data_IF_795990041718
#
_entry.id   IF_795990041718
#
_cell.length_a   1.000
_cell.length_b   1.000
_cell.length_c   1.000
_cell.angle_alpha   90.00
_cell.angle_beta   90.00
_cell.angle_gamma   90.00
#
_symmetry.space_group_name_H-M   'P 1'
#
loop_
_entity.id
_entity.type
_entity.pdbx_description
1 polymer ?
#
# COMPACT_ATOMS: atom_id res chain seq x y z
N UNK A 1 73.75 -40.35 -61.33
CA UNK A 1 72.40 -39.93 -60.89
C UNK A 1 72.29 -40.63 -59.92
N UNK A 2 72.36 -42.35 -59.49
CA UNK A 2 72.44 -43.06 -58.29
C UNK A 2 72.80 -42.52 -56.99
N UNK A 3 73.33 -41.59 -57.32
CA UNK A 3 73.92 -41.46 -55.28
C UNK A 3 72.98 -40.34 -54.83
N UNK A 4 72.85 -39.39 -55.73
CA UNK A 4 71.67 -38.58 -55.30
C UNK A 4 70.56 -38.59 -55.52
N UNK A 5 69.92 -39.67 -55.99
CA UNK A 5 68.42 -39.89 -55.70
C UNK A 5 68.43 -41.08 -54.85
N UNK A 6 69.58 -41.86 -54.22
CA UNK A 6 69.82 -42.41 -52.60
C UNK A 6 69.45 -41.35 -51.26
N UNK A 7 70.49 -40.13 -51.82
CA UNK A 7 70.88 -39.44 -50.95
C UNK A 7 69.45 -38.21 -50.38
N UNK A 8 68.58 -38.08 -51.82
CA UNK A 8 66.83 -37.76 -51.44
C UNK A 8 66.26 -38.68 -50.88
N UNK A 9 66.67 -39.76 -51.16
CA UNK A 9 65.56 -40.63 -50.28
C UNK A 9 65.90 -40.67 -49.21
N UNK A 10 66.76 -40.77 -48.87
CA UNK A 10 67.18 -41.28 -47.35
C UNK A 10 66.92 -39.85 -46.24
N UNK A 11 67.00 -38.42 -47.12
CA UNK A 11 66.29 -37.17 -46.65
C UNK A 11 65.10 -37.13 -46.69
N UNK A 12 64.05 -37.93 -47.41
CA UNK A 12 62.73 -37.95 -47.17
C UNK A 12 61.98 -38.69 -46.52
N UNK A 13 63.22 -39.86 -46.51
CA UNK A 13 62.87 -41.32 -45.26
C UNK A 13 63.09 -40.58 -44.03
N UNK A 14 64.18 -39.59 -43.66
CA UNK A 14 63.95 -38.88 -42.54
C UNK A 14 63.43 -37.99 -42.11
N UNK A 15 62.60 -36.38 -43.04
CA UNK A 15 61.86 -35.61 -42.82
C UNK A 15 60.34 -36.60 -42.82
N UNK A 16 59.76 -37.90 -42.74
CA UNK A 16 59.21 -38.30 -42.71
C UNK A 16 59.11 -39.24 -41.69
N UNK A 17 60.13 -39.63 -41.04
CA UNK A 17 60.13 -40.39 -39.84
C UNK A 17 59.86 -39.15 -38.83
N UNK A 18 60.54 -37.86 -38.54
CA UNK A 18 60.35 -37.08 -37.90
C UNK A 18 58.97 -36.25 -37.96
N UNK A 19 58.23 -36.27 -39.30
CA UNK A 19 56.71 -36.52 -39.35
C UNK A 19 55.71 -37.54 -38.72
N UNK A 20 56.54 -38.31 -38.65
CA UNK A 20 55.89 -39.53 -37.73
C UNK A 20 55.91 -39.80 -36.68
N UNK A 21 56.85 -38.84 -35.87
CA UNK A 21 57.39 -38.85 -34.79
C UNK A 21 56.25 -37.63 -34.03
N UNK A 22 56.92 -36.16 -35.18
CA UNK A 22 55.46 -35.45 -34.34
C UNK A 22 54.28 -35.85 -34.25
N UNK A 23 53.83 -37.05 -35.13
CA UNK A 23 52.57 -37.13 -35.44
C UNK A 23 52.17 -37.93 -33.88
N UNK A 24 53.39 -38.88 -33.67
CA UNK A 24 53.08 -39.44 -32.40
C UNK A 24 53.24 -38.94 -31.28
N UNK A 25 53.89 -37.93 -31.54
CA UNK A 25 53.39 -37.40 -29.89
C UNK A 25 52.10 -36.24 -29.96
N UNK A 26 51.85 -35.82 -31.20
CA UNK A 26 50.62 -35.27 -30.89
C UNK A 26 49.38 -36.49 -30.72
N UNK A 27 49.71 -37.49 -31.28
CA UNK A 27 48.54 -38.95 -30.99
C UNK A 27 48.52 -39.38 -28.61
N UNK A 28 49.60 -38.90 -28.40
CA UNK A 28 50.36 -39.08 -27.25
C UNK A 28 49.24 -38.26 -26.17
N UNK A 29 49.84 -36.68 -26.66
CA UNK A 29 48.90 -35.44 -25.98
C UNK A 29 47.59 -35.74 -26.37
N UNK A 30 47.30 -35.93 -27.37
CA UNK A 30 45.43 -36.08 -27.34
C UNK A 30 44.89 -37.19 -26.63
N UNK A 31 45.46 -38.57 -26.22
CA UNK A 31 45.19 -39.26 -25.81
C UNK A 31 45.08 -39.05 -23.91
N UNK A 32 46.10 -38.23 -23.96
CA UNK A 32 46.15 -37.12 -22.35
C UNK A 32 45.17 -36.88 -21.85
N UNK A 33 45.28 -35.83 -23.01
CA UNK A 33 43.66 -34.35 -23.01
C UNK A 33 42.39 -35.42 -22.72
N UNK A 34 42.17 -36.57 -23.68
CA UNK A 34 41.26 -37.50 -23.49
C UNK A 34 41.15 -38.16 -22.53
N UNK A 35 41.72 -38.19 -21.74
CA UNK A 35 41.79 -39.10 -20.85
C UNK A 35 41.31 -37.75 -19.31
N UNK A 36 42.31 -36.94 -19.73
CA UNK A 36 41.80 -35.74 -18.20
C UNK A 36 40.61 -35.13 -18.55
N UNK A 37 39.52 -34.83 -19.94
CA UNK A 37 38.86 -34.54 -20.33
C UNK A 37 37.57 -35.21 -19.60
N UNK A 38 37.51 -36.90 -19.79
CA UNK A 38 37.33 -37.69 -19.42
C UNK A 38 36.42 -37.74 -17.94
N UNK A 39 37.72 -37.41 -17.38
CA UNK A 39 37.83 -37.66 -15.93
C UNK A 39 37.19 -36.01 -15.29
N UNK A 40 37.48 -35.18 -15.97
CA UNK A 40 36.70 -33.90 -15.86
C UNK A 40 35.07 -34.05 -15.97
N UNK A 41 34.59 -34.76 -16.88
CA UNK A 41 33.35 -35.29 -17.17
C UNK A 41 32.73 -35.88 -16.32
N UNK A 42 33.44 -37.43 -16.06
CA UNK A 42 33.18 -37.80 -14.96
C UNK A 42 32.75 -36.92 -13.32
N UNK A 43 33.63 -36.31 -13.53
CA UNK A 43 33.73 -35.36 -11.81
C UNK A 43 32.52 -34.28 -12.35
N UNK A 44 32.52 -33.60 -13.41
CA UNK A 44 30.87 -32.91 -13.51
C UNK A 44 29.65 -33.46 -13.62
N UNK A 45 29.68 -34.68 -14.04
CA UNK A 45 28.67 -35.26 -13.52
C UNK A 45 28.06 -36.18 -12.33
N UNK A 46 29.26 -36.09 -11.54
CA UNK A 46 28.82 -36.87 -10.07
C UNK A 46 28.41 -35.02 -9.43
N UNK A 47 28.96 -34.52 -9.71
CA UNK A 47 28.66 -33.25 -8.87
C UNK A 47 27.52 -33.07 -9.18
N UNK A 48 27.19 -32.97 -10.77
CA UNK A 48 25.48 -32.61 -10.96
C UNK A 48 24.48 -33.86 -10.08
N UNK A 49 24.85 -34.95 -9.80
CA UNK A 49 24.19 -36.10 -9.32
C UNK A 49 24.00 -35.66 -7.86
N UNK A 50 25.38 -35.01 -7.22
CA UNK A 50 25.14 -35.05 -5.71
C UNK A 50 24.04 -33.29 -5.74
N UNK A 51 24.27 -32.50 -6.61
CA UNK A 51 23.15 -31.16 -6.81
C UNK A 51 21.72 -31.82 -6.97
N UNK A 52 21.69 -32.53 -7.93
CA UNK A 52 20.40 -32.83 -7.79
C UNK A 52 19.97 -33.86 -7.00
N UNK A 53 20.46 -34.49 -5.79
CA UNK A 53 20.10 -35.22 -4.86
C UNK A 53 19.97 -34.34 -3.72
N UNK A 54 21.06 -33.14 -3.82
CA UNK A 54 20.58 -32.07 -2.48
C UNK A 54 19.56 -31.27 -2.87
N UNK A 55 19.29 -30.85 -4.15
CA UNK A 55 17.34 -30.39 -4.04
C UNK A 55 16.67 -31.47 -3.67
N UNK A 56 16.40 -32.62 -4.50
CA UNK A 56 15.11 -33.80 -4.30
C UNK A 56 15.26 -34.08 -2.73
N UNK A 57 16.95 -34.00 -2.12
CA UNK A 57 16.27 -34.05 -0.56
C UNK A 57 15.49 -33.20 0.03
N UNK A 58 15.82 -31.81 -0.29
CA UNK A 58 15.18 -30.40 0.45
C UNK A 58 13.78 -30.24 -0.20
N UNK A 59 13.71 -30.50 -1.20
CA UNK A 59 12.08 -30.84 -1.79
C UNK A 59 11.12 -32.03 -1.37
N UNK A 60 12.04 -32.99 -0.71
CA UNK A 60 11.62 -34.66 -0.47
C UNK A 60 11.68 -33.66 1.77
N UNK A 61 12.23 -33.10 1.74
CA UNK A 61 11.62 -32.31 3.36
C UNK A 61 10.85 -31.23 3.54
N UNK A 62 9.84 -31.01 2.50
CA UNK A 62 8.73 -30.68 2.10
C UNK A 62 8.19 -29.56 3.21
N UNK A 63 8.73 -28.66 4.40
CA UNK A 63 8.43 -28.11 4.92
C UNK A 63 8.45 -26.34 4.65
N UNK A 64 9.44 -26.09 4.34
CA UNK A 64 9.69 -24.40 3.97
C UNK A 64 9.51 -24.27 2.68
N UNK A 65 9.63 -24.95 1.49
CA UNK A 65 9.44 -24.98 0.43
C UNK A 65 8.05 -24.86 -0.07
N UNK A 66 7.21 -26.04 0.67
CA UNK A 66 5.51 -26.52 0.58
C UNK A 66 5.40 -25.31 1.38
N UNK A 67 5.48 -24.42 2.44
CA UNK A 67 5.13 -23.58 3.21
C UNK A 67 5.15 -22.30 2.09
N UNK A 68 6.23 -21.82 1.93
CA UNK A 68 6.62 -20.92 0.82
C UNK A 68 5.46 -20.99 -0.47
N UNK A 69 5.28 -22.24 -1.07
CA UNK A 69 4.55 -22.45 -2.26
C UNK A 69 2.86 -22.23 -1.72
N UNK A 70 2.68 -23.28 -0.94
CA UNK A 70 1.38 -22.47 0.46
C UNK A 70 1.00 -21.34 0.17
N UNK A 71 1.72 -20.40 0.97
CA UNK A 71 1.71 -18.68 0.88
C UNK A 71 1.40 -18.08 0.09
N UNK A 72 2.46 -18.43 -0.99
CA UNK A 72 1.89 -17.81 -2.48
C UNK A 72 0.85 -18.49 -3.46
N UNK A 73 0.95 -19.71 -3.54
CA UNK A 73 -1.09 -19.87 -3.60
C UNK A 73 -1.79 -18.94 -2.76
N UNK A 74 -1.78 -18.64 -1.82
CA UNK A 74 -2.77 -18.52 -0.78
C UNK A 74 -2.66 -16.48 -0.89
N UNK A 75 -1.82 -16.30 -0.86
CA UNK A 75 -1.50 -14.80 -1.55
C UNK A 75 -2.24 -14.62 -2.99
N UNK A 76 -1.72 -15.53 -3.67
CA UNK A 76 -2.55 -15.33 -5.29
C UNK A 76 -3.65 -15.15 -5.15
N UNK A 77 -4.03 -16.58 -4.22
CA UNK A 77 -5.79 -16.66 -4.09
C UNK A 77 -6.47 -14.55 -3.30
N UNK A 78 -5.73 -14.40 -2.35
CA UNK A 78 -6.34 -13.26 -1.91
C UNK A 78 -6.31 -11.73 -2.72
N UNK A 79 -5.40 -12.11 -3.93
CA UNK A 79 -5.16 -10.84 -4.58
C UNK A 79 -5.97 -11.03 -5.43
N UNK A 80 -6.48 -12.05 -6.22
CA UNK A 80 -7.15 -12.55 -7.48
C UNK A 80 -8.59 -12.31 -6.27
N UNK A 81 -9.06 -12.32 -5.05
CA UNK A 81 -10.27 -12.01 -4.92
C UNK A 81 -10.27 -9.99 -4.38
N UNK A 82 -9.29 -9.65 -3.71
CA UNK A 82 -9.62 -8.53 -3.64
C UNK A 82 -9.14 -7.75 -4.98
N UNK A 83 -8.83 -8.11 -5.96
CA UNK A 83 -8.48 -7.56 -7.59
C UNK A 83 -9.74 -7.39 -7.89
N UNK A 84 -10.76 -8.36 -7.69
CA UNK A 84 -12.10 -8.47 -8.08
C UNK A 84 -13.20 -7.76 -7.64
N UNK A 85 -12.69 -7.62 -6.64
CA UNK A 85 -13.53 -6.40 -5.18
C UNK A 85 -13.63 -5.02 -5.63
N UNK A 86 -12.20 -4.83 -6.28
CA UNK A 86 -12.10 -3.73 -6.80
C UNK A 86 -12.39 -3.47 -8.20
N UNK A 87 -12.86 -4.55 -9.04
CA UNK A 87 -13.15 -4.32 -10.49
C UNK A 87 -14.85 -3.85 -10.18
N UNK A 88 -15.29 -4.91 -9.35
CA UNK A 88 -16.95 -4.99 -8.98
C UNK A 88 -17.48 -2.97 -8.50
N UNK A 89 -16.33 -2.68 -7.29
CA UNK A 89 -16.66 -1.26 -6.86
C UNK A 89 -16.32 -0.40 -7.45
N UNK A 90 -15.18 -0.44 -8.42
CA UNK A 90 -14.96 0.45 -9.69
C UNK A 90 -16.00 0.77 -10.52
N UNK A 91 -16.74 -0.15 -11.02
CA UNK A 91 -17.81 -0.60 -11.90
C UNK A 91 -19.25 -0.07 -11.35
N UNK A 92 -19.11 -0.37 -9.73
CA UNK A 92 -20.40 0.27 -9.14
C UNK A 92 -20.28 1.96 -8.87
N UNK A 93 -18.93 2.92 -8.47
CA UNK A 93 -18.75 3.92 -8.62
C UNK A 93 -19.35 4.29 -10.05
N UNK A 94 -18.76 4.13 -10.72
CA UNK A 94 -18.34 4.98 -12.49
C UNK A 94 -20.79 4.71 -12.51
N UNK A 95 -21.40 3.44 -12.35
CA UNK A 95 -22.64 3.64 -12.61
C UNK A 95 -23.15 4.39 -11.62
N UNK A 96 -23.29 4.45 -10.21
CA UNK A 96 -23.47 5.51 -9.57
C UNK A 96 -22.84 6.99 -10.20
N UNK A 97 -21.87 7.20 -11.00
CA UNK A 97 -21.72 8.95 -11.38
C UNK A 97 -22.33 9.04 -12.82
N UNK A 98 -22.88 7.88 -13.50
CA UNK A 98 -24.02 8.30 -14.58
C UNK A 98 -24.81 8.18 -14.01
N UNK A 99 -25.47 7.75 -12.95
CA UNK A 99 -26.90 7.79 -12.27
C UNK A 99 -27.34 9.76 -12.07
N UNK A 100 -25.69 9.76 -11.12
CA UNK A 100 -25.70 11.63 -10.45
C UNK A 100 -25.97 12.29 -11.83
N UNK A 101 -24.73 12.36 -12.50
CA UNK A 101 -24.89 12.93 -14.24
C UNK A 101 -26.52 12.80 -14.84
N UNK A 102 -26.91 12.19 -14.49
CA UNK A 102 -28.39 11.70 -14.91
C UNK A 102 -29.83 12.90 -14.66
N UNK A 103 -29.73 12.43 -12.92
CA UNK A 103 -30.26 13.37 -12.09
C UNK A 103 -29.80 14.76 -12.01
N UNK A 104 -28.57 15.08 -12.48
CA UNK A 104 -28.39 16.66 -12.49
C UNK A 104 -28.90 16.90 -13.47
N UNK A 105 -28.95 16.64 -14.68
CA UNK A 105 -29.88 16.72 -15.79
C UNK A 105 -31.30 17.58 -15.77
N UNK A 106 -31.97 16.02 -15.02
CA UNK A 106 -33.04 15.73 -14.62
C UNK A 106 -33.67 17.19 -13.78
N UNK A 107 -32.63 17.36 -12.87
CA UNK A 107 -32.83 18.75 -12.28
C UNK A 107 -32.75 20.06 -12.84
N UNK A 108 -31.78 20.17 -13.77
CA UNK A 108 -32.11 21.32 -14.43
C UNK A 108 -32.86 21.64 -15.54
N UNK A 109 -33.48 20.53 -16.10
CA UNK A 109 -34.64 20.63 -17.09
C UNK A 109 -36.19 20.90 -16.42
N UNK A 110 -36.28 20.33 -14.57
CA UNK A 110 -37.32 20.53 -13.99
C UNK A 110 -37.30 22.08 -13.71
N UNK A 111 -35.90 22.80 -13.12
CA UNK A 111 -36.31 23.75 -12.88
C UNK A 111 -36.35 25.33 -14.03
N UNK A 112 -35.75 24.87 -15.15
CA UNK A 112 -36.10 25.10 -16.50
C UNK A 112 -38.13 25.45 -16.76
N UNK A 113 -38.49 24.32 -16.24
CA UNK A 113 -40.24 23.98 -16.84
C UNK A 113 -40.64 24.63 -15.31
N UNK A 114 -39.93 24.71 -14.04
CA UNK A 114 -40.40 25.13 -13.40
C UNK A 114 -40.42 26.74 -13.25
N UNK A 115 -39.66 27.64 -13.69
CA UNK A 115 -39.69 28.61 -14.33
C UNK A 115 -40.42 29.32 -15.22
N UNK A 116 -40.77 28.78 -16.42
CA UNK A 116 -41.36 28.42 -17.54
C UNK A 116 -43.28 28.72 -16.92
N UNK A 117 -43.48 27.37 -16.37
CA UNK A 117 -44.80 27.44 -15.16
C UNK A 117 -45.35 28.69 -14.95
N UNK A 118 -44.08 29.15 -13.89
CA UNK A 118 -44.24 30.10 -13.11
C UNK A 118 -44.99 31.58 -14.05
N UNK A 119 -43.90 31.69 -15.17
CA UNK A 119 -44.29 32.70 -15.91
C UNK A 119 -45.90 32.86 -16.67
N UNK A 120 -46.30 31.76 -17.40
CA UNK A 120 -47.52 31.01 -17.53
C UNK A 120 -48.38 31.84 -16.28
N UNK A 121 -48.03 31.31 -15.37
CA UNK A 121 -49.20 31.69 -14.06
C UNK A 121 -49.17 33.00 -13.85
N UNK A 122 -48.42 33.42 -13.88
CA UNK A 122 -47.96 35.28 -13.62
C UNK A 122 -48.54 35.70 -14.73
N UNK A 123 -48.72 35.56 -15.98
CA UNK A 123 -49.37 35.89 -17.09
C UNK A 123 -50.58 35.87 -17.36
N UNK A 124 -51.09 34.26 -16.38
CA UNK A 124 -52.67 34.15 -16.57
C UNK A 124 -53.23 35.04 -15.05
N UNK A 125 -52.46 34.95 -14.03
CA UNK A 125 -52.99 35.82 -12.89
C UNK A 125 -53.08 37.35 -13.62
N UNK A 126 -52.11 37.91 -14.33
CA UNK A 126 -52.60 39.20 -14.91
C UNK A 126 -53.40 39.77 -15.26
N UNK A 127 -53.74 38.57 -16.41
CA UNK A 127 -55.19 38.04 -17.39
C UNK A 127 -56.39 38.23 -16.37
N UNK A 128 -56.52 37.69 -15.52
CA UNK A 128 -57.53 37.05 -14.67
C UNK A 128 -57.94 37.98 -13.57
N UNK A 129 -56.67 39.85 -13.29
CA UNK A 129 -57.24 40.39 -12.87
C UNK A 129 -57.79 41.63 -13.73
N UNK A 130 -57.25 41.54 -15.38
CA UNK A 130 -58.14 42.56 -16.15
C UNK A 130 -59.30 41.86 -16.50
N UNK A 131 -59.80 40.72 -16.62
CA UNK A 131 -61.48 39.99 -16.39
C UNK A 131 -61.84 40.57 -15.57
N UNK A 132 -61.83 40.66 -14.42
CA UNK A 132 -62.11 40.41 -13.15
C UNK A 132 -62.42 41.83 -12.90
N UNK A 133 -62.00 42.48 -13.06
CA UNK A 133 -62.12 43.92 -13.24
C UNK A 133 -62.67 44.59 -13.93
N UNK A 134 -62.69 44.00 -15.36
CA UNK A 134 -64.16 44.41 -16.62
C UNK A 134 -65.05 43.44 -16.00
N UNK A 135 -65.59 42.84 -15.48
CA UNK A 135 -66.48 42.63 -15.19
C UNK A 135 -66.79 43.06 -14.08
N UNK A 136 -66.34 43.49 -13.04
CA UNK A 136 -67.29 44.22 -11.96
C UNK A 136 -67.36 45.82 -12.67
N UNK A 137 -66.54 46.18 -13.22
CA UNK A 137 -67.23 47.40 -13.85
C UNK A 137 -68.62 47.55 -15.18
N UNK A 138 -68.87 46.14 -15.68
CA UNK A 138 -69.57 45.90 -16.08
C UNK A 138 -70.91 44.89 -15.36
N UNK A 139 -70.51 44.92 -14.27
CA UNK A 139 -71.49 44.72 -13.27
C UNK A 139 -72.26 46.09 -12.63
N UNK A 140 -71.52 46.26 -12.15
CA UNK A 140 -72.00 47.59 -11.78
C UNK A 140 -72.66 48.23 -12.64
N UNK A 141 -72.31 49.02 -14.04
CA UNK A 141 -72.98 49.62 -15.02
C UNK A 141 -74.12 48.82 -15.25
N UNK A 142 -74.56 47.23 -15.55
CA UNK A 142 -75.68 46.64 -14.94
C UNK A 142 -76.36 47.30 -14.48
N UNK A 143 -75.97 46.93 -13.00
CA UNK A 143 -76.71 47.24 -11.53
C UNK A 143 -77.45 48.65 -12.16
N UNK A 144 -76.92 49.83 -12.12
CA UNK A 144 -76.69 50.79 -12.14
C UNK A 144 -78.24 51.31 -13.42
N UNK A 145 -77.73 50.15 -14.43
CA UNK A 145 -78.48 50.67 -15.91
C UNK A 145 -80.44 49.99 -15.52
N UNK A 146 -80.24 48.77 -15.01
CA UNK A 146 -81.25 48.17 -14.48
C UNK A 146 -81.61 49.06 -12.89
N UNK A 147 -81.40 49.70 -12.46
CA UNK A 147 -81.80 50.45 -11.28
C UNK A 147 -82.84 51.86 -12.26
N UNK A 148 -81.93 52.18 -13.05
CA UNK A 148 -82.34 53.39 -13.41
C UNK A 148 -83.53 52.80 -14.64
N UNK A 149 -83.65 51.85 -15.19
CA UNK A 149 -84.71 51.08 -15.88
C UNK A 149 -86.13 50.67 -14.89
N UNK A 150 -85.78 50.36 -13.78
CA UNK A 150 -86.80 49.74 -12.69
C UNK A 150 -87.25 51.46 -12.36
N UNK A 151 -86.43 52.44 -11.98
CA UNK A 151 -87.35 53.60 -12.37
C UNK A 151 -88.21 54.66 -13.00
N UNK A 152 -87.38 53.95 -14.26
CA UNK A 152 -88.03 54.49 -15.40
C UNK A 152 -89.44 54.00 -15.73
N UNK A 153 -89.51 52.63 -15.70
CA UNK A 153 -90.48 51.84 -16.18
C UNK A 153 -91.94 51.55 -14.73
N UNK A 154 -91.44 52.05 -13.65
CA UNK A 154 -92.55 51.78 -12.32
C UNK A 154 -93.01 53.21 -12.24
N UNK A 155 -92.04 54.70 -12.51
CA UNK A 155 -92.52 55.61 -12.19
C UNK A 155 -92.74 56.09 -10.56
N UNK A 156 -91.97 54.50 -9.57
CA UNK A 156 -91.55 54.67 -7.92
C UNK A 156 -90.62 54.04 -8.13
N UNK A 157 -90.04 55.52 -6.92
CA UNK A 157 -88.67 55.15 -6.62
C UNK A 157 -88.44 53.94 -5.28
N UNK A 158 -87.41 53.20 -5.75
CA UNK A 158 -86.98 52.24 -4.31
C UNK A 158 -88.16 51.54 -3.55
N UNK A 159 -88.69 50.33 -4.15
CA UNK A 159 -88.66 49.26 -2.83
C UNK A 159 -88.85 48.32 -3.60
N UNK A 160 -88.01 47.36 -4.56
CA UNK A 160 -87.76 46.65 -5.39
C UNK A 160 -88.93 45.01 -5.06
N UNK A 161 -89.73 45.20 -5.81
CA UNK A 161 -90.46 43.66 -5.21
C UNK A 161 -90.41 43.05 -7.04
N UNK A 162 -90.26 42.03 -7.01
CA UNK A 162 -90.58 41.43 -8.39
C UNK A 162 -89.40 40.81 -9.60
N UNK A 163 -88.98 40.49 -10.42
CA UNK A 163 -89.47 38.73 -10.30
C UNK A 163 -88.53 38.41 -11.43
N UNK A 164 -88.63 37.30 -11.09
CA UNK A 164 -88.27 35.82 -12.23
C UNK A 164 -88.35 34.56 -11.65
N UNK A 165 -89.29 34.08 -11.13
CA UNK A 165 -89.09 32.39 -10.70
C UNK A 165 -90.01 31.79 -9.43
N UNK A 166 -91.01 31.85 -9.38
CA UNK A 166 -91.95 31.02 -8.94
C UNK A 166 -92.79 31.84 -7.26
N UNK A 167 -93.30 32.04 -7.29
CA UNK A 167 -94.84 33.19 -6.06
C UNK A 167 -93.69 32.76 -4.20
N UNK A 168 -94.11 33.45 -3.52
CA UNK A 168 -93.63 33.75 -2.03
C UNK A 168 -92.98 32.00 -1.96
N UNK A 169 -93.86 31.24 -1.98
CA UNK A 169 -93.26 29.66 -1.86
C UNK A 169 -92.00 29.08 -3.08
N UNK A 170 -91.86 30.28 -4.20
CA UNK A 170 -90.67 30.01 -5.13
C UNK A 170 -89.41 30.53 -4.26
N UNK A 171 -89.56 31.33 -4.08
CA UNK A 171 -88.61 32.52 -3.14
C UNK A 171 -87.88 31.85 -1.66
N UNK A 172 -88.86 31.08 -0.62
CA UNK A 172 -89.05 30.35 0.24
C UNK A 172 -87.99 29.27 -0.13
N UNK A 173 -88.05 28.33 -1.28
CA UNK A 173 -87.29 27.15 -1.44
C UNK A 173 -86.42 27.74 -1.88
N UNK A 174 -85.89 28.76 -3.04
CA UNK A 174 -84.59 28.89 -3.36
C UNK A 174 -83.72 29.61 -1.79
N UNK A 175 -84.71 30.31 -1.26
CA UNK A 175 -84.08 30.45 0.32
C UNK A 175 -83.56 29.61 1.36
N UNK A 176 -84.33 28.32 1.14
CA UNK A 176 -83.79 26.93 1.87
C UNK A 176 -82.87 26.66 1.31
N UNK A 177 -82.94 26.39 0.13
CA UNK A 177 -81.90 25.62 -1.23
C UNK A 177 -80.39 26.28 -0.73
N UNK A 178 -80.20 28.02 -0.62
CA UNK A 178 -79.32 28.59 -0.52
C UNK A 178 -78.89 28.66 0.84
N UNK A 179 -79.81 28.57 2.06
CA UNK A 179 -79.76 27.94 3.43
C UNK A 179 -79.14 26.57 3.48
N UNK A 180 -79.74 25.85 2.61
CA UNK A 180 -79.05 24.32 2.86
C UNK A 180 -77.16 24.29 2.04
N UNK A 181 -77.34 24.94 1.14
CA UNK A 181 -75.88 24.84 0.56
C UNK A 181 -75.00 25.65 1.24
N UNK A 182 -74.85 26.70 1.95
CA UNK A 182 -74.62 27.38 2.93
C UNK A 182 -73.68 26.73 3.50
N UNK A 183 -74.69 25.55 4.17
CA UNK A 183 -75.14 24.99 5.87
C UNK A 183 -73.53 23.71 5.53
N UNK A 184 -73.79 23.00 4.40
CA UNK A 184 -72.80 22.63 3.27
C UNK A 184 -71.49 23.22 3.73
N UNK A 185 -71.78 24.13 3.13
CA UNK A 185 -69.68 24.66 3.08
C UNK A 185 -69.76 25.15 3.94
N UNK A 186 -70.49 25.46 5.11
CA UNK A 186 -70.29 25.76 6.39
C UNK A 186 -69.35 24.84 6.87
N UNK A 187 -70.00 23.41 6.92
CA UNK A 187 -69.44 22.19 7.61
C UNK A 187 -68.52 21.42 6.96
N UNK A 188 -68.21 21.43 5.60
CA UNK A 188 -66.99 21.67 4.63
C UNK A 188 -66.26 21.99 5.16
N UNK A 189 -65.92 23.74 5.61
CA UNK A 189 -65.03 24.59 5.84
C UNK A 189 -65.04 24.21 7.25
N UNK A 190 -65.94 23.87 8.00
CA UNK A 190 -65.25 23.09 9.69
C UNK A 190 -64.39 22.11 9.47
N UNK A 191 -64.46 20.97 8.27
CA UNK A 191 -64.20 20.20 8.80
C UNK A 191 -62.40 20.21 8.31
N UNK A 192 -62.36 20.99 7.33
CA UNK A 192 -61.19 21.23 6.80
C UNK A 192 -60.16 22.11 7.66
N UNK A 193 -60.83 22.83 8.61
CA UNK A 193 -60.27 23.41 9.91
C UNK A 193 -59.68 22.76 10.77
N UNK A 194 -60.33 21.64 10.71
CA UNK A 194 -60.31 20.47 12.10
C UNK A 194 -59.05 19.38 11.34
N UNK A 195 -59.27 19.26 10.22
CA UNK A 195 -57.97 18.22 9.39
C UNK A 195 -57.05 19.04 9.79
N UNK A 196 -56.48 20.08 8.87
CA UNK A 196 -55.57 21.51 8.97
C UNK A 196 -55.06 21.71 10.79
N UNK A 197 -55.62 21.99 11.40
CA UNK A 197 -55.68 22.12 12.79
C UNK A 197 -55.17 20.81 13.74
N UNK A 198 -55.24 19.42 13.13
CA UNK A 198 -54.74 18.74 13.89
C UNK A 198 -53.46 17.88 12.63
N UNK A 199 -53.00 18.88 11.50
CA UNK A 199 -51.80 18.45 10.68
C UNK A 199 -50.79 19.58 11.41
N UNK A 200 -51.13 21.03 11.70
CA UNK A 200 -50.38 21.74 12.02
C UNK A 200 -50.11 20.92 13.79
N UNK A 201 -50.71 20.66 14.55
CA UNK A 201 -50.23 19.88 16.00
C UNK A 201 -49.06 18.65 15.50
N UNK A 202 -49.36 18.12 14.39
CA UNK A 202 -48.96 16.85 14.66
C UNK A 202 -47.54 17.53 14.21
N UNK A 203 -47.49 18.09 12.77
CA UNK A 203 -46.26 18.94 12.16
C UNK A 203 -45.37 19.42 13.11
N UNK A 204 -46.19 20.80 14.49
CA UNK A 204 -44.94 20.93 15.49
C UNK A 204 -44.51 20.19 15.94
N UNK A 205 -45.21 19.01 16.84
CA UNK A 205 -45.30 17.87 17.71
C UNK A 205 -43.24 17.40 17.08
N UNK A 206 -43.79 16.98 15.60
CA UNK A 206 -42.08 16.58 14.76
C UNK A 206 -41.14 17.33 14.51
N UNK A 207 -41.60 18.92 14.33
CA UNK A 207 -40.46 20.31 14.14
C UNK A 207 -39.72 19.98 15.45
N UNK A 208 -40.63 20.05 16.72
CA UNK A 208 -39.36 19.80 17.64
C UNK A 208 -38.72 18.53 18.42
N UNK A 209 -39.25 17.54 17.71
CA UNK A 209 -38.03 16.47 17.62
C UNK A 209 -36.92 17.06 16.95
N UNK A 210 -37.53 17.02 15.35
CA UNK A 210 -36.41 17.63 14.75
C UNK A 210 -34.92 18.58 15.25
N UNK A 211 -35.70 19.65 16.00
CA UNK A 211 -35.11 20.84 16.53
C UNK A 211 -34.31 19.63 17.77
N UNK A 212 -34.52 19.24 18.55
CA UNK A 212 -33.81 18.12 19.58
C UNK A 212 -32.21 17.20 18.99
N UNK A 213 -33.19 16.51 17.88
CA UNK A 213 -32.12 15.40 17.12
C UNK A 213 -30.68 16.76 16.55
N UNK A 214 -31.44 17.85 16.00
CA UNK A 214 -29.92 18.88 15.55
C UNK A 214 -29.16 18.77 16.58
N UNK A 215 -30.08 19.73 17.67
CA UNK A 215 -28.96 20.17 18.91
C UNK A 215 -28.27 19.46 19.36
N UNK A 216 -28.92 17.93 19.46
CA UNK A 216 -28.17 16.99 20.36
C UNK A 216 -26.45 16.21 19.09
N UNK A 217 -27.08 16.32 18.01
CA UNK A 217 -26.16 15.85 16.58
C UNK A 217 -24.93 17.16 16.78
N UNK A 218 -25.53 18.30 16.53
CA UNK A 218 -24.42 19.55 16.85
C UNK A 218 -23.92 19.46 18.26
N UNK A 219 -23.98 18.98 19.58
CA UNK A 219 -23.59 18.90 20.49
C UNK A 219 -22.09 17.63 20.29
N UNK A 220 -22.98 16.64 19.77
CA UNK A 220 -21.96 14.94 19.51
C UNK A 220 -20.74 15.79 18.50
N UNK A 221 -21.18 16.90 17.39
CA UNK A 221 -19.84 16.77 16.48
C UNK A 221 -19.09 17.81 17.35
N UNK A 222 -19.43 18.93 17.95
CA UNK A 222 -18.50 19.62 19.12
C UNK A 222 -17.34 19.05 19.71
N UNK A 223 -17.98 17.57 20.47
CA UNK A 223 -17.44 16.90 21.27
C UNK A 223 -16.40 16.25 20.45
N UNK A 224 -16.27 15.59 19.19
CA UNK A 224 -16.23 14.57 18.52
C UNK A 224 -14.64 15.57 17.58
N UNK A 225 -15.19 16.92 17.60
CA UNK A 225 -14.28 17.83 16.98
C UNK A 225 -13.34 18.72 18.22
N UNK A 226 -13.91 18.51 19.26
CA UNK A 226 -12.49 18.44 20.48
C UNK A 226 -11.43 17.01 21.22
N UNK A 227 -12.49 16.35 20.86
CA UNK A 227 -11.60 15.00 21.18
C UNK A 227 -9.97 14.60 19.29
N UNK A 228 -10.98 14.87 18.42
CA UNK A 228 -9.84 14.58 17.21
C UNK A 228 -8.57 16.14 17.20
N UNK A 229 -9.09 17.02 18.37
CA UNK A 229 -7.65 18.18 18.70
C UNK A 229 -6.99 17.25 19.35
N UNK A 230 -7.77 17.23 20.79
CA UNK A 230 -6.76 16.20 21.40
C UNK A 230 -5.64 15.56 21.48
N UNK A 231 -6.56 14.18 20.30
CA UNK A 231 -6.01 13.49 19.78
C UNK A 231 -4.70 13.98 19.06
N UNK A 232 -4.96 14.69 18.27
CA UNK A 232 -3.98 15.59 17.24
C UNK A 232 -2.72 16.25 18.09
N UNK A 233 -3.15 16.98 19.18
CA UNK A 233 -2.40 17.70 20.21
C UNK A 233 -1.20 16.35 21.03
N UNK A 234 -1.72 15.18 21.70
CA UNK A 234 -1.36 14.24 22.02
C UNK A 234 -0.38 13.75 21.26
N UNK A 235 -0.51 13.88 19.53
CA UNK A 235 0.14 13.19 18.58
C UNK A 235 1.43 14.04 18.32
N UNK A 236 0.96 15.36 18.44
CA UNK A 236 2.15 16.67 18.07
C UNK A 236 3.30 16.05 19.35
N UNK A 237 2.59 15.97 20.71
CA UNK A 237 3.66 15.73 21.90
C UNK A 237 4.72 14.57 21.69
N UNK A 238 4.05 13.50 20.82
CA UNK A 238 5.15 12.28 21.07
C UNK A 238 6.71 12.64 20.00
N UNK A 239 6.56 13.76 19.28
CA UNK A 239 7.09 14.64 18.44
C UNK A 239 7.56 13.40 17.07
N UNK A 240 6.01 12.39 17.29
CA UNK A 240 5.94 11.76 15.79
C UNK A 240 6.29 12.73 14.22
N UNK A 241 7.02 12.53 13.36
CA UNK A 241 6.23 12.47 12.13
C UNK A 241 7.04 11.49 10.87
N UNK A 242 6.16 11.32 10.33
CA UNK A 242 5.75 10.35 9.19
C UNK A 242 7.60 10.42 8.17
N UNK A 243 7.92 11.82 8.21
CA UNK A 243 9.04 11.76 7.65
C UNK A 243 10.39 11.22 8.45
N UNK A 244 10.48 11.77 9.63
CA UNK A 244 11.28 11.31 10.57
C UNK A 244 11.36 9.29 10.44
N UNK A 245 10.55 9.15 10.73
CA UNK A 245 10.40 7.35 10.91
C UNK A 245 11.05 6.68 9.64
N UNK A 246 9.92 7.88 8.10
CA UNK A 246 10.56 7.07 6.92
C UNK A 246 12.19 7.16 6.56
N UNK A 247 12.71 8.15 7.09
CA UNK A 247 13.89 8.88 7.47
C UNK A 247 15.01 7.59 8.04
N UNK A 248 14.51 7.30 9.48
CA UNK A 248 15.01 6.10 9.81
C UNK A 248 15.05 4.79 9.31
N UNK A 249 14.15 4.78 8.94
CA UNK A 249 13.49 3.15 8.34
C UNK A 249 15.14 3.05 6.71
N UNK A 250 14.80 4.13 6.02
CA UNK A 250 15.89 4.49 4.93
C UNK A 250 17.38 3.84 5.71
N UNK A 251 17.71 4.73 6.76
CA UNK A 251 19.21 4.29 7.26
C UNK A 251 19.09 3.32 7.88
N UNK A 252 18.15 3.08 8.36
CA UNK A 252 18.44 1.30 8.77
C UNK A 252 18.37 0.19 7.45
N UNK A 253 17.88 0.57 6.84
CA UNK A 253 17.57 -0.36 5.28
C UNK A 253 19.24 -0.13 5.06
N UNK A 254 19.67 0.87 4.89
CA UNK A 254 21.09 1.11 4.42
C UNK A 254 22.30 0.16 5.06
N UNK A 255 22.30 1.23 6.32
CA UNK A 255 23.10 0.16 7.67
C UNK A 255 22.83 -1.24 7.51
N UNK A 256 22.07 -2.15 7.19
CA UNK A 256 21.82 -3.23 7.63
C UNK A 256 22.74 -3.81 6.16
N UNK A 257 22.26 -3.17 4.89
CA UNK A 257 22.69 -3.10 3.63
C UNK A 257 24.23 -3.33 3.82
N UNK A 258 24.95 -2.23 3.81
CA UNK A 258 26.39 -2.25 4.63
C UNK A 258 27.26 -3.05 5.44
N UNK A 259 26.12 -3.58 6.46
CA UNK A 259 26.52 -4.68 7.03
C UNK A 259 26.74 -5.78 6.38
N UNK A 260 25.94 -6.67 5.46
CA UNK A 260 25.70 -7.64 4.75
C UNK A 260 26.51 -7.72 3.80
N UNK A 261 27.29 -6.44 3.16
CA UNK A 261 28.29 -6.55 2.11
C UNK A 261 29.58 -6.61 2.84
N UNK A 262 29.54 -5.70 4.12
CA UNK A 262 30.92 -5.95 4.86
C UNK A 262 31.12 -7.16 5.05
N UNK A 263 29.99 -8.12 5.90
CA UNK A 263 30.42 -9.70 5.79
C UNK A 263 30.50 -10.25 5.01
N UNK A 264 30.06 -10.10 3.65
CA UNK A 264 30.08 -10.88 2.72
C UNK A 264 31.58 -10.41 1.95
N UNK A 265 32.36 -9.31 2.22
CA UNK A 265 33.78 -9.23 1.79
C UNK A 265 34.51 -9.38 2.76
N UNK A 266 34.03 -9.80 4.01
CA UNK A 266 34.91 -9.91 5.37
C UNK A 266 35.47 -11.91 4.96
N UNK A 267 33.89 -12.44 4.69
CA UNK A 267 33.57 -13.93 4.45
C UNK A 267 34.39 -14.39 3.27
N UNK A 268 34.74 -13.58 2.07
CA UNK A 268 35.36 -13.87 0.88
C UNK A 268 36.67 -13.48 1.58
N UNK A 269 37.22 -12.38 2.26
CA UNK A 269 38.75 -12.96 2.99
C UNK A 269 38.72 -13.63 3.42
N UNK A 270 38.21 -13.89 4.58
CA UNK A 270 38.28 -15.60 5.17
C UNK A 270 38.46 -16.73 4.49
N UNK A 271 37.94 -17.12 3.43
CA UNK A 271 37.93 -17.82 2.46
C UNK A 271 39.25 -18.11 1.73
N UNK A 272 39.78 -16.88 1.12
CA UNK A 272 41.23 -16.67 0.68
C UNK A 272 42.31 -17.23 1.85
N UNK A 273 42.24 -16.63 2.98
CA UNK A 273 42.79 -16.46 4.25
C UNK A 273 43.10 -17.39 5.09
N UNK A 274 42.58 -18.46 5.15
CA UNK A 274 42.62 -19.79 5.79
C UNK A 274 43.52 -19.90 7.29
N UNK A 275 44.83 -19.41 6.52
CA UNK A 275 45.84 -19.61 7.60
C UNK A 275 45.90 -18.81 8.66
N UNK A 276 45.09 -17.53 8.62
CA UNK A 276 44.76 -15.95 9.30
C UNK A 276 43.35 -16.53 10.21
N UNK A 277 42.91 -17.35 10.27
CA UNK A 277 41.73 -17.94 10.84
C UNK A 277 41.69 -18.89 11.83
N UNK A 278 41.66 -18.41 13.11
CA UNK A 278 41.27 -18.77 14.47
C UNK A 278 39.91 -19.30 15.06
N UNK A 279 39.80 -20.87 14.58
CA UNK A 279 37.84 -20.81 15.64
C UNK A 279 38.82 -22.23 16.65
N UNK A 280 37.47 -21.78 17.63
CA UNK A 280 37.82 -22.46 18.46
C UNK A 280 36.55 -22.84 19.63
N UNK A 281 36.16 -23.79 20.11
CA UNK A 281 34.88 -23.59 21.06
C UNK A 281 35.11 -23.45 22.05
N UNK A 282 34.04 -22.54 22.65
CA UNK A 282 34.38 -22.42 24.19
C UNK A 282 34.40 -23.13 25.15
N UNK A 283 35.19 -23.30 25.71
CA UNK A 283 35.95 -24.39 26.47
C UNK A 283 35.21 -24.64 27.88
N UNK A 284 34.29 -24.03 28.27
CA UNK A 284 33.26 -23.86 28.78
C UNK A 284 32.21 -22.66 29.36
N UNK A 285 30.95 -22.93 30.11
CA UNK A 285 29.70 -21.92 29.63
C UNK A 285 30.27 -20.80 30.42
N UNK A 286 30.01 -19.79 29.99
CA UNK A 286 30.27 -18.58 30.32
C UNK A 286 31.76 -18.06 30.13
N UNK A 287 32.40 -18.59 29.51
CA UNK A 287 33.93 -18.33 29.37
C UNK A 287 33.90 -17.12 28.03
N UNK A 288 34.67 -15.88 28.80
CA UNK A 288 34.56 -14.97 27.75
C UNK A 288 35.80 -14.84 26.90
N UNK A 289 35.37 -14.34 25.46
CA UNK A 289 35.69 -14.47 24.42
C UNK A 289 37.43 -12.98 24.38
N UNK A 290 36.60 -12.34 25.47
CA UNK A 290 38.07 -11.36 25.22
C UNK A 290 39.46 -11.38 25.36
N UNK A 291 39.44 -12.87 26.58
CA UNK A 291 40.57 -13.18 27.10
C UNK A 291 41.17 -14.03 25.56
N UNK A 292 41.01 -14.29 24.93
CA UNK A 292 41.66 -14.63 23.60
C UNK A 292 41.62 -13.73 22.51
N UNK A 293 42.72 -13.12 22.66
CA UNK A 293 43.20 -11.91 21.54
C UNK A 293 43.50 -12.25 20.14
N UNK A 294 43.97 -13.09 19.37
CA UNK A 294 43.48 -13.97 18.26
C UNK A 294 45.08 -14.11 18.24
N UNK A 295 45.13 -14.02 16.42
CA UNK A 295 46.40 -14.64 15.75
C UNK A 295 47.06 -13.13 15.99
N UNK A 296 48.64 -13.48 16.46
CA UNK A 296 49.51 -12.31 15.99
C UNK A 296 49.38 -11.38 14.96
N UNK A 297 49.27 -12.33 13.65
CA UNK A 297 49.19 -11.58 12.43
C UNK A 297 47.86 -10.79 12.29
N UNK A 298 46.87 -11.02 13.08
CA UNK A 298 45.70 -9.70 13.10
C UNK A 298 45.78 -8.82 13.80
N UNK A 299 46.90 -8.79 15.06
CA UNK A 299 46.70 -7.87 15.98
C UNK A 299 47.58 -6.66 15.72
N UNK A 300 48.96 -7.23 14.74
CA UNK A 300 49.75 -6.27 14.36
C UNK A 300 49.78 -5.84 13.12
N UNK A 301 49.52 -4.06 13.23
CA UNK A 301 48.87 -3.59 12.15
C UNK A 301 50.31 -2.77 11.26
N UNK A 302 50.72 -2.95 9.82
CA UNK A 302 51.74 -2.01 9.71
C UNK A 302 51.63 -0.98 8.85
N UNK A 303 52.05 0.44 8.98
CA UNK A 303 51.58 1.89 8.10
C UNK A 303 51.86 1.65 7.00
N UNK A 304 51.49 2.36 6.22
CA UNK A 304 51.39 2.27 4.77
C UNK A 304 52.76 2.60 4.23
N UNK A 305 53.41 3.11 4.56
CA UNK A 305 54.76 3.88 4.86
C UNK A 305 55.73 2.61 4.35
N UNK A 306 55.55 1.71 5.36
CA UNK A 306 56.57 0.70 5.41
C UNK A 306 55.89 -0.39 4.72
N UNK A 307 54.63 -0.86 3.91
CA UNK A 307 54.97 -1.60 3.23
C UNK A 307 56.09 -2.41 2.56
N UNK A 308 57.05 -1.63 1.69
CA UNK A 308 58.15 -2.42 1.50
C UNK A 308 58.52 -3.28 2.06
N UNK A 309 58.76 -3.00 3.29
CA UNK A 309 59.78 -3.79 4.23
C UNK A 309 58.26 -4.90 4.74
N UNK A 310 57.29 -5.17 3.94
CA UNK A 310 56.36 -5.72 4.89
C UNK A 310 56.91 -7.85 4.21
N UNK A 311 57.45 -8.09 3.42
CA UNK A 311 58.08 -9.17 2.96
C UNK A 311 59.49 -9.87 4.11
N UNK A 312 60.37 -8.53 4.41
CA UNK A 312 61.28 -8.93 5.58
C UNK A 312 61.17 -9.23 6.73
N UNK A 313 59.83 -8.13 7.34
CA UNK A 313 58.87 -8.41 8.25
C UNK A 313 58.71 -10.19 8.93
N UNK A 314 57.61 -10.33 7.50
CA UNK A 314 57.01 -12.06 7.07
C UNK A 314 57.74 -12.66 7.40
N UNK A 315 59.22 -12.87 6.47
CA UNK A 315 60.53 -13.48 7.08
C UNK A 315 60.79 -13.65 7.95
N UNK A 316 60.92 -12.03 9.03
CA UNK A 316 61.49 -12.52 10.38
C UNK A 316 60.61 -13.18 11.54
N UNK A 317 59.69 -12.76 11.70
CA UNK A 317 58.14 -13.47 12.54
C UNK A 317 57.85 -14.87 11.77
N UNK A 318 58.18 -15.10 10.64
CA UNK A 318 58.12 -16.70 10.48
C UNK A 318 56.50 -17.42 10.82
N UNK A 319 57.00 -18.62 11.47
CA UNK A 319 55.81 -19.13 11.76
C UNK A 319 55.08 -18.68 12.92
N UNK A 320 55.93 -17.79 13.76
CA UNK A 320 55.12 -17.21 15.04
C UNK A 320 53.65 -16.13 14.87
N UNK A 321 53.88 -15.72 13.65
CA UNK A 321 52.21 -14.60 13.10
C UNK A 321 51.35 -15.73 13.24
N UNK A 322 51.26 -17.15 13.04
CA UNK A 322 49.97 -17.89 13.26
C UNK A 322 50.48 -18.09 14.78
N UNK A 323 50.82 -17.60 15.42
CA UNK A 323 50.72 -18.20 17.41
C UNK A 323 49.63 -17.07 17.66
N UNK A 324 48.96 -17.83 18.61
CA UNK A 324 47.24 -17.47 19.37
C UNK A 324 47.75 -16.86 20.70
N UNK A 325 47.40 -15.16 20.45
CA UNK A 325 47.47 -14.44 22.08
C UNK A 325 46.26 -14.72 22.86
N UNK A 326 47.20 -15.20 24.19
CA UNK A 326 45.71 -15.50 25.20
C UNK A 326 46.28 -14.28 26.49
N UNK A 327 45.02 -14.38 26.84
CA UNK A 327 45.60 -13.28 28.30
C UNK A 327 46.21 -14.38 29.94
N UNK A 328 46.25 -15.38 29.79
CA UNK A 328 47.30 -16.19 31.06
C UNK A 328 47.30 -17.58 30.47
N UNK A 329 48.11 -18.46 31.01
CA UNK A 329 48.37 -19.80 30.84
C UNK A 329 47.41 -20.33 31.05
N UNK A 330 46.57 -20.13 32.05
CA UNK A 330 45.60 -21.31 32.65
C UNK A 330 44.33 -20.85 31.62
N UNK A 331 43.90 -20.06 30.67
CA UNK A 331 43.50 -19.76 29.22
C UNK A 331 43.56 -20.71 28.86
N UNK A 332 44.87 -20.42 28.28
CA UNK A 332 45.92 -21.41 27.12
C UNK A 332 45.83 -22.90 27.48
N UNK A 333 45.66 -22.96 28.87
CA UNK A 333 45.43 -24.78 29.17
C UNK A 333 44.29 -24.92 28.96
N UNK A 334 43.29 -24.17 28.86
CA UNK A 334 41.44 -24.69 28.72
C UNK A 334 41.26 -24.78 27.47
N UNK A 335 41.86 -23.80 26.58
CA UNK A 335 41.56 -23.67 25.19
C UNK A 335 42.50 -24.83 24.81
N UNK A 336 43.17 -25.56 24.76
CA UNK A 336 44.04 -27.17 24.78
C UNK A 336 43.25 -28.12 25.05
N UNK A 337 42.67 -27.73 26.03
CA UNK A 337 41.49 -29.52 26.64
C UNK A 337 40.54 -29.36 26.00
N UNK A 338 40.07 -28.03 25.94
CA UNK A 338 38.60 -28.07 26.10
C UNK A 338 38.11 -27.27 24.61
N UNK A 339 38.89 -26.90 24.26
CA UNK A 339 38.98 -25.44 22.42
C UNK A 339 38.67 -26.33 21.69
N UNK A 340 38.36 -27.71 21.56
CA UNK A 340 38.58 -28.18 20.28
C UNK A 340 39.34 -27.96 18.69
N UNK A 341 40.11 -27.75 18.95
CA UNK A 341 41.09 -26.76 18.05
C UNK A 341 41.66 -27.60 16.88
N UNK A 342 41.04 -27.03 15.58
CA UNK A 342 40.86 -28.02 14.65
C UNK A 342 42.12 -27.99 13.99
N UNK A 343 43.39 -27.91 14.57
CA UNK A 343 44.90 -27.33 14.14
C UNK A 343 45.64 -27.41 15.06
N UNK A 344 46.96 -27.78 14.85
CA UNK A 344 48.19 -27.56 15.86
C UNK A 344 48.55 -26.38 15.82
N UNK A 345 48.02 -25.54 17.06
CA UNK A 345 48.35 -23.73 17.35
C UNK A 345 49.93 -23.83 18.54
N UNK A 346 50.19 -22.83 18.38
CA UNK A 346 51.22 -22.54 19.72
C UNK A 346 50.55 -20.84 20.19
N UNK A 347 50.55 -21.41 21.64
CA UNK A 347 49.80 -20.10 22.39
C UNK A 347 50.86 -19.34 22.92
N UNK A 348 50.55 -18.28 22.92
CA UNK A 348 51.32 -17.20 23.59
C UNK A 348 50.28 -16.80 24.75
N UNK A 349 50.22 -16.90 26.48
CA UNK A 349 50.54 -16.37 27.49
C UNK A 349 51.31 -15.36 27.43
N UNK A 350 50.31 -14.28 27.96
CA UNK A 350 50.45 -12.44 27.94
C UNK A 350 51.36 -12.85 29.59
N UNK A 351 50.74 -13.40 30.37
CA UNK A 351 51.30 -13.61 31.88
C UNK A 351 52.74 -13.72 32.26
N UNK A 352 53.16 -15.15 31.06
CA UNK A 352 54.47 -15.73 30.95
C UNK A 352 55.34 -15.31 30.00
N UNK A 353 54.99 -14.57 29.10
CA UNK A 353 55.82 -14.51 28.14
C UNK A 353 56.90 -13.42 27.98
N UNK A 354 58.69 -14.19 27.79
CA UNK A 354 59.48 -13.57 28.53
C UNK A 354 60.55 -13.36 26.96
N UNK A 355 60.78 -12.02 26.76
CA UNK A 355 61.43 -11.62 25.57
C UNK A 355 63.28 -11.49 25.47
N UNK A 356 64.00 -12.04 25.15
CA UNK A 356 65.41 -11.63 25.52
C UNK A 356 65.41 -10.52 24.19
N UNK A 357 65.69 -9.11 24.94
CA UNK A 357 65.92 -7.92 24.24
C UNK A 357 67.20 -7.59 23.85
N UNK A 358 68.02 -7.75 22.70
CA UNK A 358 69.18 -7.33 22.11
C UNK A 358 69.29 -5.62 22.83
N UNK A 359 70.21 -5.38 23.94
CA UNK A 359 70.48 -4.07 24.12
C UNK A 359 70.80 -3.24 22.92
N UNK A 360 70.25 -1.66 22.92
CA UNK A 360 70.16 -1.10 21.55
C UNK A 360 71.77 -0.60 21.71
N UNK A 361 72.86 -0.61 20.74
CA UNK A 361 73.24 -0.08 20.56
C UNK A 361 73.75 1.68 20.35
#
# INVERSE_FOLDING_TARGET
LRAFEWLDATQRAEAKDEEIAGVKGAKESLEQDKEKYGNEMEAAERSMEEVNAQRDKELKKGGKFKQLEEQVNELGKTLAKVKTQVEIKEGTITDEEGKIAGSEKELEEFRVNLEEKRKQVEKLNAEHAKVKDKQTALQTSVNSSEELLQTLLTGLSSSNSGNTGGGYMGKIADAQARLATGQAEEQSSRNQLDRCGKELKALEADWKKVERDAADAKRNLETMRANVDNFRRKLAETGWSAEQEQSHENELRNAKNEVRNLTELRDSVKRRMRNVDFEYEMPHPNFDRNKVKGLVASLVGLDKVNYRASTALEITAGGRLYNVVVESDEVGKQLLQNGRLKRRVTLIPLNRIESFRVSPA
#
